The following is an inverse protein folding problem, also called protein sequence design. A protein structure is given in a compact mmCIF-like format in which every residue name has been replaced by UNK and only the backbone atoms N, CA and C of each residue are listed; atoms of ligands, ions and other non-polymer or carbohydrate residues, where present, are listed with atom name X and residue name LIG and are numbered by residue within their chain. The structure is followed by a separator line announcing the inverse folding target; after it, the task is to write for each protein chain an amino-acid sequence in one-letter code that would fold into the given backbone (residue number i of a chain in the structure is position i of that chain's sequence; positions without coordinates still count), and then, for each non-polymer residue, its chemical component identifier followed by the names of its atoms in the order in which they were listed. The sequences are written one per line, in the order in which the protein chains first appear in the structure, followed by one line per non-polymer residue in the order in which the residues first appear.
data_IF_489513074874
#
_entry.id   IF_489513074874
#
_cell.length_a   1.000
_cell.length_b   1.000
_cell.length_c   1.000
_cell.angle_alpha   90.00
_cell.angle_beta   90.00
_cell.angle_gamma   90.00
#
_symmetry.space_group_name_H-M   'P 1'
#
loop_
_entity.id
_entity.type
_entity.pdbx_description
1 polymer ?
#
# COMPACT_ATOMS: atom_id res chain seq x y z
N UNK A 1 3.88 -12.80 5.59
CA UNK A 1 5.35 -12.80 5.47
C UNK A 1 5.71 -13.02 3.89
N UNK A 2 6.40 -12.22 2.94
CA UNK A 2 6.55 -12.42 2.05
C UNK A 2 8.53 -13.88 1.91
N UNK A 3 8.19 -14.28 1.61
CA UNK A 3 9.73 -15.19 1.98
C UNK A 3 10.55 -14.62 1.24
N UNK A 4 11.58 -15.25 1.81
CA UNK A 4 13.82 -15.05 1.24
C UNK A 4 14.09 -16.33 0.64
N UNK A 5 14.75 -16.58 0.04
CA UNK A 5 15.86 -17.25 -0.40
C UNK A 5 15.00 -18.52 -0.96
N UNK A 6 14.62 -20.01 -0.40
CA UNK A 6 13.93 -20.86 -1.41
C UNK A 6 12.57 -21.06 -1.26
N UNK A 7 12.08 -19.78 -0.39
CA UNK A 7 10.59 -19.05 -0.58
C UNK A 7 10.46 -17.88 -1.20
N UNK A 8 11.64 -17.14 -2.23
CA UNK A 8 10.98 -16.19 -3.10
C UNK A 8 10.23 -16.67 -3.03
N UNK A 9 8.86 -15.17 -3.47
CA UNK A 9 8.17 -15.10 -4.29
C UNK A 9 6.60 -15.94 -3.56
N UNK A 10 6.99 -16.64 -2.74
CA UNK A 10 5.69 -17.37 -2.10
C UNK A 10 5.22 -16.51 -0.52
N UNK A 11 4.16 -16.18 -0.93
CA UNK A 11 3.22 -16.06 0.52
C UNK A 11 3.81 -16.48 1.45
N UNK A 12 3.67 -16.35 2.53
CA UNK A 12 3.10 -17.13 3.92
C UNK A 12 2.23 -15.96 4.58
N UNK A 13 0.84 -16.65 4.83
CA UNK A 13 -0.19 -16.55 5.53
C UNK A 13 -0.15 -17.60 6.57
N UNK A 14 -0.99 -16.61 8.25
CA UNK A 14 -1.58 -17.22 8.98
C UNK A 14 -2.94 -17.15 8.45
N UNK A 15 -3.58 -18.41 8.66
CA UNK A 15 -5.16 -19.05 8.67
C UNK A 15 -5.98 -18.09 9.08
N UNK A 16 -5.57 -17.66 10.89
CA UNK A 16 -6.84 -17.20 11.27
C UNK A 16 -6.60 -15.56 11.21
N UNK A 17 -5.26 -15.08 10.45
CA UNK A 17 -5.34 -13.63 10.22
C UNK A 17 -5.78 -12.95 8.90
N UNK A 18 -5.66 -14.03 8.25
CA UNK A 18 -6.38 -13.90 6.55
C UNK A 18 -7.81 -14.24 7.13
N UNK A 19 -8.38 -14.61 7.60
CA UNK A 19 -9.81 -14.36 7.92
C UNK A 19 -10.35 -13.22 9.02
N UNK A 20 -9.34 -13.34 9.73
CA UNK A 20 -9.60 -11.96 10.38
C UNK A 20 -9.60 -10.48 9.54
N UNK A 21 -8.80 -10.34 8.87
CA UNK A 21 -9.01 -9.31 7.50
C UNK A 21 -9.71 -8.81 6.66
N UNK A 22 -10.80 -10.33 6.81
CA UNK A 22 -12.16 -10.21 5.80
C UNK A 22 -12.99 -10.04 6.50
N UNK A 23 -13.27 -9.99 7.78
CA UNK A 23 -14.25 -9.28 8.83
C UNK A 23 -14.34 -7.90 8.47
N UNK A 24 -15.82 -7.30 9.28
CA UNK A 24 -16.21 -5.97 9.15
C UNK A 24 -15.44 -5.13 10.33
N UNK A 25 -15.03 -6.11 11.15
CA UNK A 25 -14.59 -5.00 12.12
C UNK A 25 -12.91 -4.90 12.32
N UNK A 26 -12.55 -5.61 11.25
CA UNK A 26 -10.93 -5.50 11.25
C UNK A 26 -10.22 -4.30 10.60
N UNK A 27 -9.61 -3.50 11.52
CA UNK A 27 -8.73 -2.33 11.20
C UNK A 27 -7.60 -2.37 10.09
N UNK A 28 -7.15 -3.74 9.85
CA UNK A 28 -6.15 -4.11 9.12
C UNK A 28 -6.42 -5.43 8.33
N UNK A 29 -5.92 -6.00 7.03
CA UNK A 29 -5.99 -6.81 6.25
C UNK A 29 -4.68 -7.49 6.01
N UNK A 30 -4.03 -8.54 6.74
CA UNK A 30 -2.86 -9.19 6.29
C UNK A 30 -2.66 -9.77 5.04
N UNK A 31 -3.95 -9.96 4.34
CA UNK A 31 -4.12 -10.64 3.04
C UNK A 31 -3.57 -9.45 2.21
N UNK A 32 -3.73 -8.41 2.09
CA UNK A 32 -3.83 -7.11 0.97
C UNK A 32 -2.18 -6.83 1.35
N UNK A 33 -1.82 -6.37 2.97
CA UNK A 33 -0.67 -6.07 3.01
C UNK A 33 0.99 -7.22 2.54
N UNK A 34 0.07 -8.58 2.68
CA UNK A 34 1.50 -9.22 2.07
C UNK A 34 1.58 -9.55 0.64
N UNK A 35 -0.22 -9.55 -0.04
CA UNK A 35 -0.10 -9.25 -1.54
C UNK A 35 0.51 -8.01 -2.04
N UNK A 36 0.87 -7.07 -1.24
CA UNK A 36 1.11 -5.50 -1.76
C UNK A 36 2.72 -5.39 -1.94
N UNK A 37 3.62 -6.14 -0.50
CA UNK A 37 4.64 -6.71 -0.59
C UNK A 37 5.55 -7.88 -1.77
N UNK A 38 4.51 -8.57 -1.74
CA UNK A 38 4.61 -9.56 -3.19
C UNK A 38 5.06 -8.72 -4.61
N UNK A 39 3.97 -7.67 -4.89
CA UNK A 39 3.54 -6.78 -5.14
C UNK A 39 4.92 -6.05 -6.07
N UNK A 40 5.44 -5.15 -5.03
CA UNK A 40 6.63 -4.30 -4.38
C UNK A 40 7.87 -5.88 -5.06
N UNK A 41 8.09 -6.60 -4.12
CA UNK A 41 9.32 -7.85 -4.56
C UNK A 41 9.08 -8.06 -6.05
N UNK A 42 8.19 -7.86 -7.26
CA UNK A 42 8.47 -8.11 -8.15
C UNK A 42 9.08 -7.84 -9.59
N UNK A 43 10.06 -6.75 -9.32
CA UNK A 43 11.06 -6.21 -10.15
C UNK A 43 12.02 -6.11 -9.01
N UNK A 44 11.74 -6.99 -7.74
CA UNK A 44 13.63 -7.51 -7.44
C UNK A 44 13.87 -6.93 -6.31
N UNK A 45 13.03 -5.81 -6.10
CA UNK A 45 13.25 -4.63 -5.02
C UNK A 45 12.21 -4.30 -3.75
N UNK A 46 12.37 -4.25 -2.51
CA UNK A 46 10.86 -4.11 -2.06
C UNK A 46 11.46 -2.76 -0.98
N UNK A 47 10.90 -1.98 -1.40
CA UNK A 47 11.43 -0.40 -1.60
C UNK A 47 9.88 0.43 -1.43
N UNK A 48 8.76 0.11 -1.86
CA UNK A 48 7.40 1.04 -1.87
C UNK A 48 6.67 1.27 -3.20
N UNK A 49 8.19 0.89 -4.46
CA UNK A 49 8.11 1.16 -5.56
C UNK A 49 7.45 0.22 -6.85
N UNK A 50 6.48 -0.28 -6.44
CA UNK A 50 6.27 -1.52 -7.74
C UNK A 50 6.56 -1.12 -9.09
N UNK A 51 7.82 -1.05 -9.96
CA UNK A 51 7.44 -0.16 -10.73
C UNK A 51 6.46 -0.89 -12.54
N UNK A 52 6.56 -2.19 -12.25
CA UNK A 52 5.60 -2.29 -12.92
C UNK A 52 4.02 -2.42 -13.15
N UNK A 53 3.58 -1.35 -11.63
CA UNK A 53 2.46 -1.44 -11.94
C UNK A 53 2.13 0.31 -12.06
N UNK A 54 3.02 0.60 -11.21
CA UNK A 54 3.19 2.12 -11.29
C UNK A 54 3.64 3.25 -12.54
N UNK A 55 2.95 3.56 -13.05
CA UNK A 55 2.88 4.13 -14.76
C UNK A 55 4.83 5.17 -14.12
N UNK A 56 5.41 5.42 -15.38
CA UNK A 56 6.70 6.08 -14.73
C UNK A 56 6.29 7.38 -14.41
N UNK A 57 5.41 8.08 -15.13
CA UNK A 57 5.04 9.43 -14.81
C UNK A 57 4.47 9.48 -13.41
N UNK A 58 3.86 9.06 -12.93
CA UNK A 58 3.66 8.83 -11.32
C UNK A 58 4.49 8.49 -10.45
N UNK A 59 5.83 7.74 -10.47
CA UNK A 59 6.43 7.54 -10.19
C UNK A 59 7.24 8.47 -8.81
N UNK A 60 7.75 9.94 -9.79
CA UNK A 60 7.69 10.95 -8.66
C UNK A 60 6.73 11.55 -8.26
N UNK A 61 5.74 11.82 -8.58
CA UNK A 61 4.33 12.28 -7.58
C UNK A 61 4.20 11.23 -6.58
N UNK A 62 4.31 9.91 -7.01
CA UNK A 62 4.50 9.29 -5.89
C UNK A 62 5.04 9.38 -4.45
N UNK A 63 6.06 9.11 -4.56
CA UNK A 63 7.77 9.60 -3.54
C UNK A 63 7.59 10.48 -3.06
N UNK A 64 6.96 11.92 -3.46
CA UNK A 64 7.01 12.92 -3.19
C UNK A 64 5.87 13.09 -2.25
N UNK A 65 4.77 12.35 -2.45
CA UNK A 65 3.89 12.16 -1.75
C UNK A 65 4.00 10.80 -0.37
N UNK A 66 4.64 9.79 -0.85
CA UNK A 66 4.71 9.16 0.44
C UNK A 66 5.93 9.74 1.11
N UNK A 67 6.65 10.49 1.34
CA UNK A 67 7.60 10.64 2.10
C UNK A 67 7.21 11.88 2.91
N UNK A 68 6.22 12.90 2.40
CA UNK A 68 5.60 13.91 2.73
C UNK A 68 5.08 13.18 4.33
N UNK A 69 4.18 12.20 3.47
CA UNK A 69 3.00 11.63 4.45
C UNK A 69 3.68 10.64 5.70
N UNK A 70 5.00 9.78 5.39
CA UNK A 70 5.73 9.42 6.45
C UNK A 70 5.90 10.52 7.52
N UNK A 71 6.49 11.82 6.58
CA UNK A 71 6.93 12.94 7.73
C UNK A 71 6.52 13.04 8.54
N UNK A 72 4.50 13.48 8.10
CA UNK A 72 3.72 13.38 9.00
C UNK A 72 3.23 12.91 9.89
N UNK A 73 3.55 11.51 9.46
CA UNK A 73 2.89 10.44 10.80
C UNK A 73 3.83 10.23 11.93
N UNK A 74 5.44 10.59 11.45
CA UNK A 74 6.11 10.55 12.51
C UNK A 74 5.98 11.83 13.69
N UNK A 75 5.59 12.94 12.87
CA UNK A 75 5.18 14.17 13.62
C UNK A 75 3.91 13.82 14.68
N UNK A 76 3.10 12.86 14.49
CA UNK A 76 1.91 12.88 14.75
C UNK A 76 0.37 13.59 14.67
N UNK A 77 1.33 13.93 12.32
CA UNK A 77 0.35 14.66 12.38
C UNK A 77 -0.29 14.13 10.81
N UNK A 78 -0.78 12.68 11.21
CA UNK A 78 -2.03 11.83 10.36
C UNK A 78 -2.36 10.68 11.11
N UNK A 79 -3.57 10.20 10.85
CA UNK A 79 -4.54 9.29 11.35
C UNK A 79 -4.05 8.03 10.91
N UNK A 80 -2.92 7.95 9.29
CA UNK A 80 -2.46 6.89 9.21
C UNK A 80 -1.71 6.16 9.98
N UNK A 81 -1.87 4.75 10.50
CA UNK A 81 -0.85 3.94 11.46
C UNK A 81 0.13 4.50 11.98
N UNK A 82 1.09 4.64 12.60
CA UNK A 82 2.61 4.72 12.78
C UNK A 82 3.22 3.70 12.08
N UNK A 83 2.59 2.24 12.29
CA UNK A 83 3.56 1.47 11.44
C UNK A 83 3.77 2.25 9.74
N UNK A 84 2.80 2.43 9.34
CA UNK A 84 3.63 2.67 7.88
C UNK A 84 4.51 3.92 7.80
N UNK A 85 5.07 4.53 8.77
CA UNK A 85 5.96 5.30 8.41
C UNK A 85 7.69 4.48 8.67
N UNK A 86 7.35 3.56 8.89
CA UNK A 86 8.56 2.15 9.46
C UNK A 86 9.73 2.16 8.31
N UNK A 87 9.15 1.99 6.81
CA UNK A 87 10.15 2.43 5.96
C UNK A 87 9.07 2.20 4.30
N UNK A 88 9.40 2.72 3.50
CA UNK A 88 8.49 2.52 2.15
C UNK A 88 7.77 1.61 1.91
N UNK A 89 7.93 0.54 1.92
CA UNK A 89 7.35 -1.15 1.64
C UNK A 89 6.19 -1.15 3.00
N UNK A 90 6.47 -0.63 3.74
CA UNK A 90 5.47 -0.39 5.03
C UNK A 90 4.20 0.46 4.47
N UNK A 91 5.12 1.42 4.17
CA UNK A 91 4.22 2.84 3.88
C UNK A 91 2.98 2.23 2.65
N UNK A 92 3.62 1.88 1.47
CA UNK A 92 2.96 0.78 0.25
C UNK A 92 1.85 0.39 1.16
N UNK A 93 2.37 -1.28 1.71
CA UNK A 93 1.45 -1.75 1.94
C UNK A 93 0.11 -1.31 2.86
N UNK A 94 0.39 -0.87 4.05
CA UNK A 94 -0.60 0.21 4.96
C UNK A 94 -1.45 0.66 3.62
N UNK A 95 -0.95 1.72 3.37
CA UNK A 95 -2.08 2.53 2.38
C UNK A 95 -3.01 1.68 1.45
N UNK A 96 -2.26 0.87 1.07
CA UNK A 96 -3.21 0.32 0.12
C UNK A 96 -4.31 -0.86 0.98
N UNK A 97 -4.32 -0.86 2.12
CA UNK A 97 -5.07 -1.76 3.08
C UNK A 97 -6.31 -0.66 3.35
N UNK A 98 -5.76 0.38 3.71
CA UNK A 98 -6.70 1.59 3.65
C UNK A 98 -7.36 1.79 2.22
N UNK A 99 -6.82 2.09 1.16
CA UNK A 99 -7.72 1.97 0.04
C UNK A 99 -8.47 1.03 -0.24
N UNK A 100 -8.06 -0.33 0.07
CA UNK A 100 -9.39 -1.28 -0.24
C UNK A 100 -9.87 -1.78 0.85
N UNK A 101 -10.24 -1.48 2.05
CA UNK A 101 -10.88 -1.40 2.88
C UNK A 101 -11.77 -0.22 3.49
N UNK A 102 -11.21 1.04 3.54
CA UNK A 102 -11.85 2.15 3.80
C UNK A 102 -11.82 3.39 3.05
N UNK A 103 -12.23 2.98 1.55
CA UNK A 103 -12.11 3.49 0.32
C UNK A 103 -12.24 5.17 0.59
N UNK A 104 -13.59 5.28 0.97
CA UNK A 104 -14.35 6.88 1.77
C UNK A 104 -13.20 7.67 2.16
N UNK A 105 -12.89 6.91 3.22
CA UNK A 105 -11.88 7.46 4.69
C UNK A 105 -11.22 8.05 4.12
N UNK A 106 -9.86 7.21 3.19
CA UNK A 106 -8.78 7.81 2.48
C UNK A 106 -8.94 8.84 1.55
N UNK A 107 -10.38 8.25 0.79
CA UNK A 107 -10.46 9.61 -0.32
C UNK A 107 -10.71 10.94 -0.02
N UNK A 108 -11.30 11.27 1.40
CA UNK A 108 -12.18 12.42 2.16
C UNK A 108 -10.85 13.06 3.02
N UNK A 109 -10.04 12.23 3.74
CA UNK A 109 -8.80 12.77 4.52
C UNK A 109 -7.46 12.65 3.64
N UNK A 110 -7.10 11.97 2.79
CA UNK A 110 -5.87 11.88 2.46
C UNK A 110 -6.09 11.68 0.51
N UNK A 111 -6.77 12.92 0.01
CA UNK A 111 -7.39 12.89 -1.74
C UNK A 111 -6.67 12.61 -2.25
N UNK A 112 -5.38 13.05 -2.17
CA UNK A 112 -3.57 13.12 -3.06
C UNK A 112 -3.41 11.89 -3.28
N UNK A 113 -3.10 11.08 -1.67
CA UNK A 113 -3.39 9.25 -1.92
C UNK A 113 -4.01 8.43 -2.29
N UNK A 114 -4.84 8.82 -2.10
CA UNK A 114 -6.19 7.88 -3.13
C UNK A 114 -6.22 8.18 -4.47
N UNK A 115 -6.04 9.37 -5.19
CA UNK A 115 -6.25 9.44 -6.59
C UNK A 115 -4.60 8.52 -7.26
N UNK A 116 -3.75 9.01 -6.44
CA UNK A 116 -2.85 8.16 -6.74
C UNK A 116 -2.78 6.78 -7.31
N UNK A 117 -3.28 6.10 -6.04
CA UNK A 117 -3.94 4.83 -5.46
C UNK A 117 -4.58 4.17 -6.51
N UNK A 118 -5.25 5.29 -6.93
CA UNK A 118 -6.56 5.13 -7.70
C UNK A 118 -6.34 4.86 -9.60
N UNK A 119 -4.75 5.82 -9.52
CA UNK A 119 -4.83 5.27 -10.93
C UNK A 119 -3.39 4.58 -10.76
N UNK A 120 -2.96 3.93 -9.82
CA UNK A 120 -2.07 2.61 -9.77
C UNK A 120 -2.74 1.37 -9.98
N UNK A 121 -3.75 1.48 -9.41
CA UNK A 121 -5.05 -0.14 -9.26
C UNK A 121 -5.83 0.29 -10.37
N UNK A 122 -6.11 0.80 -10.82
CA UNK A 122 -7.12 0.84 -11.59
C UNK A 122 -6.65 2.07 -12.98
N UNK A 123 -6.14 1.07 -13.79
CA UNK A 123 -5.51 1.18 -15.40
C UNK A 123 -6.69 1.77 -15.99
N UNK A 124 -8.25 1.68 -15.85
CA UNK A 124 -8.87 1.82 -16.66
C UNK A 124 -9.45 3.16 -16.71
N UNK A 125 -9.44 4.23 -15.68
CA UNK A 125 -9.59 4.99 -14.84
C UNK A 125 -9.33 6.46 -16.00
N UNK A 126 -7.86 6.23 -16.92
CA UNK A 126 -7.38 6.86 -17.02
C UNK A 126 -7.68 7.22 -18.86
N UNK A 127 -8.77 6.72 -19.07
CA UNK A 127 -9.57 6.58 -20.26
C UNK A 127 -11.16 7.71 -20.45
N UNK A 128 -11.07 8.03 -19.75
CA UNK A 128 -12.51 9.11 -19.54
C UNK A 128 -11.89 10.36 -19.78
N UNK A 129 -12.17 10.94 -21.24
CA UNK A 129 -11.84 11.92 -21.96
C UNK A 129 -13.29 12.22 -22.11
#
# INVERSE_FOLDING_TARGET
MVGDGVLNRKMILSLSSLREGFSMTSDHNTAIHEFVHLIDKADGEVDGIPEYLIPKALIKPWLTEMHRTIERIRKGQSDIADYAATNEAEFLAVISEYFFQKPTSLQKDHPRLYALLDTIYNKEAGQHK
#
